data_IF_466792228920
#
_entry.id   IF_466792228920
#
_cell.length_a   1.000
_cell.length_b   1.000
_cell.length_c   1.000
_cell.angle_alpha   90.00
_cell.angle_beta   90.00
_cell.angle_gamma   90.00
#
_symmetry.space_group_name_H-M   'P 1'
#
loop_
_entity.id
_entity.type
_entity.pdbx_description
1 polymer ?
#
# COMPACT_ATOMS: atom_id res chain seq x y z
N UNK A 1 19.14 -32.12 -1.97
CA UNK A 1 19.05 -31.00 -1.77
C UNK A 1 19.74 -29.51 -2.55
N UNK A 2 20.49 -30.26 -3.53
CA UNK A 2 21.02 -29.52 -4.38
C UNK A 2 19.64 -29.05 -6.01
N UNK A 3 19.20 -29.70 -5.64
CA UNK A 3 18.14 -29.16 -7.36
C UNK A 3 16.94 -28.35 -6.99
N UNK A 4 16.53 -27.81 -6.17
CA UNK A 4 15.68 -26.80 -5.46
C UNK A 4 16.28 -24.87 -5.49
N UNK A 5 17.43 -25.61 -5.50
CA UNK A 5 18.38 -24.06 -5.45
C UNK A 5 18.96 -23.74 -7.21
N UNK A 6 18.55 -24.75 -7.57
CA UNK A 6 18.76 -24.74 -9.99
C UNK A 6 17.67 -23.91 -10.21
N UNK A 7 16.49 -24.04 -9.36
CA UNK A 7 15.19 -23.29 -9.93
C UNK A 7 15.05 -22.23 -10.30
N UNK A 8 15.62 -21.78 -9.13
CA UNK A 8 15.85 -20.11 -8.97
C UNK A 8 16.24 -19.11 -9.90
N UNK A 9 17.50 -20.12 -10.59
CA UNK A 9 18.30 -19.02 -11.42
C UNK A 9 17.81 -19.13 -12.93
N UNK A 10 16.59 -19.31 -13.54
CA UNK A 10 16.44 -19.25 -14.70
C UNK A 10 14.62 -18.35 -15.05
N UNK A 11 14.92 -17.74 -13.71
CA UNK A 11 13.21 -16.77 -13.88
C UNK A 11 13.41 -15.45 -14.67
N UNK A 12 15.02 -14.82 -14.14
CA UNK A 12 15.28 -13.76 -14.46
C UNK A 12 15.11 -13.21 -15.68
N UNK A 13 14.43 -13.45 -16.50
CA UNK A 13 14.73 -13.08 -18.22
C UNK A 13 13.85 -12.76 -18.58
N UNK A 14 12.28 -11.98 -18.41
CA UNK A 14 11.15 -11.49 -19.28
C UNK A 14 11.37 -10.03 -19.28
N UNK A 15 12.08 -9.61 -20.01
CA UNK A 15 11.89 -7.99 -20.04
C UNK A 15 11.00 -7.58 -20.65
N UNK A 16 9.88 -6.89 -19.85
CA UNK A 16 8.79 -6.32 -20.09
C UNK A 16 9.21 -4.83 -20.61
N UNK A 17 8.72 -4.36 -21.90
CA UNK A 17 8.68 -3.32 -22.57
C UNK A 17 7.43 -2.20 -22.05
N UNK A 18 7.72 -1.75 -20.55
CA UNK A 18 6.59 -0.82 -19.71
C UNK A 18 7.03 0.44 -20.53
N UNK A 19 7.59 1.01 -21.34
CA UNK A 19 7.95 2.12 -22.07
C UNK A 19 6.94 3.37 -23.19
N UNK A 20 5.76 2.32 -22.74
CA UNK A 20 4.37 2.61 -23.74
C UNK A 20 2.77 2.83 -22.73
N UNK A 21 3.00 2.47 -21.66
CA UNK A 21 2.18 2.33 -20.83
C UNK A 21 1.81 3.67 -19.88
N UNK A 22 3.14 4.21 -19.90
CA UNK A 22 3.29 5.83 -19.11
C UNK A 22 2.43 7.12 -20.17
N UNK A 23 2.23 6.45 -21.36
CA UNK A 23 1.83 8.08 -22.23
C UNK A 23 0.44 8.62 -21.82
N UNK A 24 -0.07 8.16 -21.07
CA UNK A 24 -1.49 9.06 -20.33
C UNK A 24 -1.47 10.36 -19.80
N UNK A 25 -1.95 11.24 -19.96
CA UNK A 25 -1.82 12.31 -18.68
C UNK A 25 -2.68 11.68 -17.76
N UNK A 26 -2.68 12.28 -16.76
CA UNK A 26 -3.33 11.53 -15.25
C UNK A 26 -4.51 12.56 -15.73
N UNK A 27 -5.84 11.79 -16.13
CA UNK A 27 -7.07 12.52 -15.95
C UNK A 27 -7.51 13.31 -14.52
N UNK A 28 -8.61 14.06 -14.96
CA UNK A 28 -9.51 14.21 -13.28
C UNK A 28 -9.95 12.67 -12.23
N UNK A 29 -9.68 12.78 -11.20
CA UNK A 29 -10.06 11.79 -10.96
C UNK A 29 -11.67 11.60 -10.81
N UNK A 30 -11.60 10.11 -11.07
CA UNK A 30 -13.47 9.48 -11.56
C UNK A 30 -14.32 10.48 -10.75
N UNK A 31 -15.68 10.66 -10.94
CA UNK A 31 -16.49 10.56 -9.55
C UNK A 31 -16.27 9.61 -8.81
N UNK A 32 -16.12 7.84 -9.40
CA UNK A 32 -16.27 7.47 -8.40
C UNK A 32 -15.11 7.22 -6.89
N UNK A 33 -14.10 7.69 -7.77
CA UNK A 33 -12.98 7.55 -6.56
C UNK A 33 -12.78 8.84 -5.81
N UNK A 34 -13.82 10.28 -6.40
CA UNK A 34 -13.68 10.89 -5.33
C UNK A 34 -15.10 10.24 -4.07
N UNK A 35 -15.87 9.94 -4.53
CA UNK A 35 -16.96 9.55 -3.53
C UNK A 35 -16.56 8.34 -2.94
N UNK A 36 -15.44 7.55 -3.36
CA UNK A 36 -15.26 6.64 -2.48
C UNK A 36 -14.55 7.08 -1.24
N UNK A 37 -13.50 8.21 -1.56
CA UNK A 37 -12.58 8.87 -0.74
C UNK A 37 -13.49 9.31 0.01
N UNK A 38 -14.06 10.37 0.14
CA UNK A 38 -14.99 10.59 0.98
C UNK A 38 -16.27 10.41 1.48
N UNK A 39 -16.56 8.88 0.85
CA UNK A 39 -17.69 7.47 1.83
C UNK A 39 -16.45 7.46 2.99
N UNK A 40 -15.14 6.49 2.05
CA UNK A 40 -14.29 5.77 3.41
C UNK A 40 -13.89 6.70 4.52
N UNK A 41 -13.58 8.18 4.06
CA UNK A 41 -13.21 8.97 5.08
C UNK A 41 -14.19 9.12 6.25
N UNK A 42 -15.42 9.20 5.50
CA UNK A 42 -16.61 9.89 6.38
C UNK A 42 -16.91 8.61 7.26
N UNK A 43 -16.82 7.72 6.81
CA UNK A 43 -17.39 6.27 7.54
C UNK A 43 -16.13 5.99 8.71
N UNK A 44 -14.49 6.06 8.37
CA UNK A 44 -13.54 5.97 9.41
C UNK A 44 -14.14 7.35 10.76
N UNK A 45 -14.57 8.57 10.15
CA UNK A 45 -14.95 9.36 11.34
C UNK A 45 -16.01 9.38 12.07
N UNK A 46 -17.00 8.34 11.58
CA UNK A 46 -18.14 7.83 12.12
C UNK A 46 -17.53 6.81 12.92
N UNK A 47 -17.14 6.06 12.46
CA UNK A 47 -16.71 5.05 13.26
C UNK A 47 -16.04 5.22 14.46
N UNK A 48 -14.69 6.38 14.82
CA UNK A 48 -14.40 6.65 15.80
C UNK A 48 -15.20 7.55 16.47
N UNK A 49 -16.29 8.27 15.97
CA UNK A 49 -17.11 8.92 16.65
C UNK A 49 -18.12 8.53 17.97
N UNK A 50 -18.76 7.43 16.47
CA UNK A 50 -19.77 6.39 17.35
C UNK A 50 -19.12 5.40 18.42
N UNK A 51 -17.54 5.07 18.46
CA UNK A 51 -17.18 4.24 19.18
C UNK A 51 -16.72 5.02 20.60
N UNK A 52 -16.76 6.25 20.81
CA UNK A 52 -16.42 6.78 22.09
C UNK A 52 -17.86 7.58 22.78
N UNK A 53 -18.36 7.96 21.22
CA UNK A 53 -20.28 8.70 22.12
C UNK A 53 -20.75 7.25 22.71
N UNK A 54 -20.71 6.24 22.52
CA UNK A 54 -21.40 5.18 22.65
C UNK A 54 -20.93 5.00 23.97
N UNK A 55 -20.15 4.90 24.64
CA UNK A 55 -18.93 5.12 25.73
C UNK A 55 -19.52 5.83 26.43
N UNK A 56 -19.33 6.83 26.12
CA UNK A 56 -20.24 8.14 26.69
C UNK A 56 -21.23 8.21 27.31
N UNK A 57 -22.01 8.13 26.26
CA UNK A 57 -23.64 8.13 26.39
C UNK A 57 -24.10 6.94 27.31
N UNK A 58 -23.00 5.70 27.76
CA UNK A 58 -24.02 4.55 27.97
C UNK A 58 -23.67 5.21 30.06
N UNK A 59 -23.02 6.21 30.22
CA UNK A 59 -22.75 7.03 31.46
C UNK A 59 -21.39 6.23 32.03
N UNK A 60 -20.44 5.97 30.88
CA UNK A 60 -18.94 5.74 31.17
C UNK A 60 -18.45 7.42 31.37
N UNK A 61 -17.38 7.24 32.07
CA UNK A 61 -15.97 8.51 31.91
C UNK A 61 -15.43 8.65 30.69
N UNK A 62 -15.07 9.76 30.36
CA UNK A 62 -14.54 10.35 29.75
C UNK A 62 -12.91 9.14 28.59
N UNK A 63 -12.84 8.43 28.31
CA UNK A 63 -11.57 7.97 28.12
C UNK A 63 -10.99 7.86 27.55
N UNK A 64 -9.90 8.95 28.14
CA UNK A 64 -8.83 9.65 27.25
C UNK A 64 -7.59 8.61 27.31
N UNK A 65 -7.30 8.00 28.52
CA UNK A 65 -6.13 7.21 28.07
C UNK A 65 -6.39 6.35 26.67
N UNK A 66 -7.71 5.46 26.91
CA UNK A 66 -8.09 4.91 25.60
C UNK A 66 -8.27 5.44 24.16
N UNK A 67 -8.41 6.90 24.24
CA UNK A 67 -8.35 7.56 22.88
C UNK A 67 -7.10 7.53 22.48
N UNK A 68 -6.23 8.44 23.62
CA UNK A 68 -4.83 8.24 23.34
C UNK A 68 -4.31 6.90 22.62
N UNK A 69 -4.13 5.68 23.27
CA UNK A 69 -4.11 4.17 22.86
C UNK A 69 -4.09 4.40 21.50
N UNK A 70 -5.92 4.50 21.38
CA UNK A 70 -6.60 4.17 19.89
C UNK A 70 -5.37 5.17 19.29
N UNK A 71 -4.88 6.40 19.08
CA UNK A 71 -4.62 7.08 17.94
C UNK A 71 -3.14 6.80 17.65
N UNK A 72 -2.33 6.30 18.81
CA UNK A 72 -1.26 5.94 19.04
C UNK A 72 -0.95 4.66 18.38
N UNK A 73 -1.58 3.69 18.34
CA UNK A 73 -2.04 2.48 17.44
C UNK A 73 -1.92 2.50 16.30
N UNK A 74 -3.33 2.98 15.72
CA UNK A 74 -3.43 3.80 14.25
C UNK A 74 -2.31 4.39 13.91
N UNK A 75 -1.42 5.24 14.10
CA UNK A 75 -0.22 5.51 13.58
C UNK A 75 0.95 4.85 13.26
N UNK A 76 0.93 3.91 14.54
CA UNK A 76 1.83 2.71 14.79
C UNK A 76 1.92 1.50 13.74
N UNK A 77 0.37 1.05 13.82
CA UNK A 77 0.37 0.30 12.69
C UNK A 77 -0.23 0.71 11.36
N UNK A 78 -0.42 1.95 11.08
CA UNK A 78 0.22 2.56 9.75
C UNK A 78 1.61 2.65 9.39
N UNK A 79 2.58 2.84 9.99
CA UNK A 79 3.98 2.86 9.88
C UNK A 79 4.32 1.15 9.55
N UNK A 80 4.07 0.41 10.53
CA UNK A 80 4.47 -0.89 10.88
C UNK A 80 3.75 -1.76 9.90
N UNK A 81 2.91 -1.55 9.40
CA UNK A 81 2.82 -1.96 7.93
C UNK A 81 3.38 -1.79 6.90
N UNK A 82 3.90 -0.65 6.36
CA UNK A 82 4.99 -0.58 5.30
C UNK A 82 6.40 -1.61 5.76
N UNK A 83 6.84 -1.57 6.98
CA UNK A 83 7.95 -2.69 7.52
C UNK A 83 6.98 -3.89 7.10
N UNK A 84 6.10 -4.39 7.28
CA UNK A 84 5.36 -5.82 7.44
C UNK A 84 5.07 -6.05 5.53
N UNK A 85 4.86 -4.83 5.20
CA UNK A 85 4.78 -5.04 3.67
C UNK A 85 5.97 -5.43 2.93
N UNK A 86 6.94 -4.24 3.10
CA UNK A 86 8.04 -5.17 2.54
C UNK A 86 9.11 -6.04 3.10
N UNK A 87 8.87 -6.09 4.09
CA UNK A 87 9.18 -8.00 4.41
C UNK A 87 8.56 -8.85 3.85
N UNK A 88 6.70 -8.92 3.99
CA UNK A 88 6.21 -9.83 3.16
C UNK A 88 6.24 -9.96 1.35
N UNK A 89 6.53 -8.67 0.82
CA UNK A 89 6.66 -8.55 -0.29
C UNK A 89 8.12 -9.53 -0.96
N UNK A 90 8.83 -9.12 -0.23
CA UNK A 90 10.54 -9.48 -0.28
C UNK A 90 10.47 -11.06 -0.05
N UNK A 91 10.24 -11.13 0.90
CA UNK A 91 10.38 -12.80 1.61
C UNK A 91 9.04 -13.67 1.69
N UNK A 92 7.60 -13.82 1.06
CA UNK A 92 6.80 -14.48 0.71
C UNK A 92 6.58 -13.93 -0.32
N UNK A 93 6.28 -12.61 -1.10
CA UNK A 93 5.68 -12.48 -2.25
C UNK A 93 6.36 -13.13 -3.90
N UNK A 94 8.13 -12.74 -3.23
CA UNK A 94 9.11 -12.75 -4.21
C UNK A 94 9.64 -14.60 -3.91
N UNK A 95 8.92 -14.99 -3.26
CA UNK A 95 9.18 -16.38 -2.83
C UNK A 95 8.16 -17.73 -2.62
N UNK A 96 7.75 -17.73 -1.72
CA UNK A 96 6.60 -19.20 -1.74
C UNK A 96 5.97 -18.50 -2.26
N UNK A 97 4.90 -17.45 -2.58
CA UNK A 97 4.19 -16.93 -3.14
C UNK A 97 4.04 -15.94 -4.06
N UNK A 98 5.31 -16.31 -5.33
CA UNK A 98 5.62 -15.84 -6.55
C UNK A 98 4.35 -16.35 -7.48
N UNK A 99 3.41 -17.23 -7.83
CA UNK A 99 2.56 -17.66 -8.41
C UNK A 99 1.48 -16.66 -8.35
N UNK A 100 1.46 -16.10 -7.27
CA UNK A 100 0.28 -15.00 -7.10
C UNK A 100 0.84 -13.34 -7.59
N UNK A 101 1.72 -13.46 -6.84
CA UNK A 101 2.42 -12.34 -7.30
C UNK A 101 2.86 -11.95 -8.64
N UNK A 102 3.11 -12.58 -9.37
CA UNK A 102 3.68 -12.39 -11.05
C UNK A 102 2.40 -12.18 -11.98
N UNK A 103 1.33 -11.74 -11.31
CA UNK A 103 0.65 -11.14 -12.01
C UNK A 103 0.57 -9.76 -12.13
N UNK A 104 1.52 -9.39 -10.67
CA UNK A 104 1.79 -7.89 -10.53
C UNK A 104 2.52 -7.91 -11.52
N UNK A 105 3.94 -8.23 -11.86
CA UNK A 105 5.18 -8.22 -12.40
C UNK A 105 4.61 -8.15 -14.36
N UNK A 106 3.73 -8.48 -14.82
CA UNK A 106 3.38 -8.88 -16.06
C UNK A 106 2.31 -7.44 -16.30
N UNK A 107 2.39 -7.37 -17.41
CA UNK A 107 1.17 -6.11 -18.36
C UNK A 107 -0.18 -6.92 -17.58
N UNK A 108 -1.19 -6.29 -16.81
CA UNK A 108 -2.21 -6.41 -16.81
C UNK A 108 -3.56 -6.84 -17.62
N UNK A 109 -3.99 -7.52 -17.63
CA UNK A 109 -4.93 -7.89 -18.23
C UNK A 109 -6.38 -7.75 -17.40
N UNK A 110 -7.46 -6.97 -17.65
CA UNK A 110 -8.39 -6.98 -17.01
C UNK A 110 -8.91 -6.22 -15.53
N UNK A 111 -10.10 -6.29 -14.94
CA UNK A 111 -9.69 -5.07 -13.93
C UNK A 111 -9.40 -5.70 -13.01
N UNK A 112 -9.31 -7.02 -12.28
CA UNK A 112 -8.70 -7.75 -11.42
C UNK A 112 -6.91 -8.78 -11.85
N UNK A 113 -6.38 -9.02 -10.35
CA UNK A 113 -5.10 -9.77 -10.74
C UNK A 113 -5.05 -10.39 -9.86
N UNK A 114 -4.37 -11.66 -9.82
CA UNK A 114 -4.17 -12.72 -8.68
C UNK A 114 -3.74 -12.21 -7.62
N UNK A 115 -2.56 -11.14 -8.21
CA UNK A 115 -2.07 -10.08 -6.57
C UNK A 115 -3.07 -9.67 -5.84
N UNK A 116 -4.35 -9.42 -5.99
CA UNK A 116 -5.24 -8.86 -5.33
C UNK A 116 -5.45 -9.59 -4.18
N UNK A 117 -5.62 -10.97 -3.89
CA UNK A 117 -5.64 -11.68 -3.08
C UNK A 117 -4.86 -11.11 -1.42
N UNK A 118 -3.96 -10.30 -2.28
CA UNK A 118 -2.93 -9.99 -0.90
C UNK A 118 -3.37 -8.52 -0.04
N UNK A 119 -4.10 -7.96 -0.38
CA UNK A 119 -5.09 -6.54 -0.34
C UNK A 119 -6.40 -7.51 0.30
N UNK A 120 -6.60 -8.30 -0.08
CA UNK A 120 -8.07 -9.48 1.13
C UNK A 120 -6.89 -10.01 1.93
N UNK A 121 -6.31 -10.67 1.93
CA UNK A 121 -5.61 -11.31 3.17
C UNK A 121 -5.34 -10.36 4.66
N UNK A 122 -5.03 -8.93 3.70
CA UNK A 122 -4.92 -7.30 4.73
C UNK A 122 -5.80 -6.99 5.69
N UNK A 123 -6.81 -6.95 4.37
CA UNK A 123 -8.16 -6.28 5.10
C UNK A 123 -9.05 -7.33 6.08
N UNK A 124 -8.81 -8.85 5.82
CA UNK A 124 -9.28 -9.80 6.96
C UNK A 124 -8.72 -9.31 8.34
N UNK A 125 -7.40 -8.90 8.91
CA UNK A 125 -7.51 -8.99 10.01
C UNK A 125 -7.72 -7.32 10.63
N UNK A 126 -7.48 -6.21 9.64
CA UNK A 126 -8.41 -5.17 9.67
C UNK A 126 -9.89 -5.16 10.01
N UNK A 127 -10.40 -5.83 9.52
CA UNK A 127 -11.92 -5.87 9.82
C UNK A 127 -12.20 -6.50 10.90
N UNK A 128 -11.77 -7.36 11.36
CA UNK A 128 -11.44 -7.86 12.51
C UNK A 128 -10.97 -7.31 13.68
N UNK A 129 -10.37 -6.43 13.61
CA UNK A 129 -10.00 -5.35 14.54
C UNK A 129 -10.83 -4.46 15.08
N UNK A 130 -11.35 -3.71 14.18
CA UNK A 130 -12.35 -2.75 13.78
C UNK A 130 -13.40 -3.09 14.54
N UNK A 131 -14.00 -4.19 13.93
CA UNK A 131 -15.36 -4.80 14.53
C UNK A 131 -15.27 -4.97 15.81
N UNK A 132 -14.32 -6.09 16.38
CA UNK A 132 -14.17 -6.28 18.18
C UNK A 132 -13.96 -5.07 18.73
N UNK A 133 -13.46 -3.91 18.03
CA UNK A 133 -13.01 -2.35 18.31
C UNK A 133 -14.56 -1.85 19.03
N UNK A 134 -14.91 -1.67 17.72
CA UNK A 134 -16.64 -0.91 17.97
C UNK A 134 -17.25 -1.29 18.53
N UNK A 135 -17.29 -3.18 18.94
CA UNK A 135 -18.63 -3.77 19.48
C UNK A 135 -18.11 -4.26 20.82
N UNK A 136 -16.91 -3.60 21.60
CA UNK A 136 -16.31 -3.81 22.85
C UNK A 136 -15.79 -2.74 23.41
N UNK A 137 -16.36 -1.65 24.60
CA UNK A 137 -15.56 -0.74 25.47
C UNK A 137 -14.35 -1.84 26.11
N UNK A 138 -13.75 -0.12 26.40
CA UNK A 138 -12.58 -0.41 27.22
C UNK A 138 -10.98 -0.55 26.22
N UNK A 139 -10.22 -0.58 27.46
CA UNK A 139 -8.54 0.05 27.10
C UNK A 139 -8.40 -0.76 25.76
N UNK A 140 -8.28 -2.51 26.01
CA UNK A 140 -7.38 -3.51 25.26
C UNK A 140 -8.86 -3.03 23.71
N UNK A 141 -9.88 -3.38 23.86
CA UNK A 141 -11.07 -3.15 22.39
C UNK A 141 -10.38 -1.79 21.79
N UNK A 142 -10.25 -0.95 22.43
CA UNK A 142 -9.93 0.61 21.88
C UNK A 142 -8.25 0.39 21.28
N UNK A 143 -7.16 -0.24 22.01
CA UNK A 143 -6.20 -0.54 20.96
C UNK A 143 -6.23 -1.01 19.62
N UNK A 144 -7.15 -2.29 19.79
CA UNK A 144 -7.54 -3.23 18.77
C UNK A 144 -7.91 -2.42 17.53
N UNK A 145 -9.36 -1.77 18.09
CA UNK A 145 -9.52 -0.48 16.60
C UNK A 145 -9.13 0.01 16.05
N UNK A 146 -7.71 1.11 17.29
CA UNK A 146 -6.76 1.82 16.75
C UNK A 146 -5.61 1.53 15.63
N UNK A 147 -5.18 -0.40 15.70
CA UNK A 147 -4.53 -1.08 15.47
C UNK A 147 -4.99 -1.44 13.82
N UNK A 148 -6.40 -1.80 14.14
CA UNK A 148 -7.18 -1.88 12.57
C UNK A 148 -7.23 -0.74 11.69
N UNK A 149 -7.69 0.33 12.23
CA UNK A 149 -7.70 1.58 11.60
C UNK A 149 -6.59 2.25 11.04
N UNK A 150 -5.43 1.91 11.75
CA UNK A 150 -4.04 2.03 11.08
C UNK A 150 -3.69 1.22 9.90
N UNK A 151 -3.90 -0.16 9.93
CA UNK A 151 -4.07 -1.57 8.97
C UNK A 151 -4.77 -0.44 7.85
N UNK A 152 -6.09 0.01 8.16
CA UNK A 152 -6.77 0.25 7.06
C UNK A 152 -6.36 1.35 6.38
N UNK A 153 -5.97 2.70 7.01
CA UNK A 153 -4.76 3.44 6.15
C UNK A 153 -4.31 3.33 5.70
N UNK A 154 -3.46 2.81 6.43
CA UNK A 154 -2.48 1.80 5.38
C UNK A 154 -2.32 1.53 4.17
N UNK A 155 -3.47 0.66 4.16
CA UNK A 155 -4.24 -0.28 2.83
C UNK A 155 -4.96 0.79 1.67
N UNK A 156 -5.37 2.21 2.48
CA UNK A 156 -6.11 3.06 1.63
C UNK A 156 -4.77 3.90 1.04
N UNK A 157 -4.04 4.27 1.30
CA UNK A 157 -2.40 4.80 1.01
C UNK A 157 -2.22 3.80 0.04
N UNK A 158 -1.87 2.73 0.11
CA UNK A 158 -1.28 1.48 -0.45
C UNK A 158 -2.34 1.64 -2.02
N UNK A 159 -3.61 1.62 -1.54
CA UNK A 159 -4.18 1.30 -2.85
C UNK A 159 -4.01 2.27 -3.71
N UNK A 160 -4.40 3.90 -3.33
CA UNK A 160 -4.46 4.99 -4.18
C UNK A 160 -2.66 5.20 -4.76
N UNK A 161 -1.53 4.75 -4.24
CA UNK A 161 -0.12 5.29 -4.45
C UNK A 161 0.32 4.01 -5.44
N UNK A 162 -0.01 2.75 -4.92
CA UNK A 162 0.29 1.92 -5.57
C UNK A 162 -0.67 1.51 -7.27
N UNK A 163 -1.68 1.12 -6.24
CA UNK A 163 -2.60 0.82 -7.79
C UNK A 163 -2.96 1.62 -8.71
N UNK A 164 -3.33 2.79 -8.22
CA UNK A 164 -3.83 4.32 -8.08
C UNK A 164 -2.34 5.03 -9.38
N UNK A 165 -1.73 5.47 -8.70
CA UNK A 165 -0.36 6.11 -9.37
C UNK A 165 0.79 5.50 -9.74
N UNK A 166 0.80 4.09 -9.45
CA UNK A 166 2.07 3.51 -10.29
C UNK A 166 1.37 2.97 -11.65
N UNK A 167 0.41 2.03 -10.80
CA UNK A 167 -0.33 1.09 -11.97
C UNK A 167 -1.71 1.52 -12.68
N UNK A 168 -1.80 3.29 -12.45
CA UNK A 168 -3.01 3.63 -13.13
C UNK A 168 -4.35 3.13 -13.08
N UNK A 169 -4.66 1.98 -12.25
CA UNK A 169 -5.68 1.10 -12.35
C UNK A 169 -6.68 2.32 -11.99
N UNK A 170 -6.75 3.76 -11.54
CA UNK A 170 -7.81 4.54 -11.88
C UNK A 170 -7.13 5.79 -11.36
N UNK A 171 -7.56 7.33 -11.85
CA UNK A 171 -7.33 8.19 -11.60
C UNK A 171 -7.41 8.32 -10.06
N UNK A 172 -5.98 9.23 -9.84
CA UNK A 172 -5.77 9.83 -8.08
C UNK A 172 -5.56 11.13 -7.86
N UNK A 173 -6.26 12.57 -9.15
CA UNK A 173 -5.71 13.61 -9.26
C UNK A 173 -4.79 14.24 -8.35
N UNK A 174 -4.84 14.99 -7.38
CA UNK A 174 -3.87 16.25 -7.43
C UNK A 174 -2.42 15.54 -6.63
N UNK A 175 -2.60 13.90 -5.84
CA UNK A 175 -1.87 12.94 -5.43
C UNK A 175 -0.39 12.79 -6.49
N UNK A 176 -1.20 12.62 -8.09
CA UNK A 176 0.05 12.39 -9.06
C UNK A 176 1.19 13.79 -9.04
N UNK A 177 0.85 14.64 -8.86
CA UNK A 177 1.58 15.92 -8.45
C UNK A 177 2.47 16.14 -7.60
N UNK A 178 2.57 15.10 -6.24
CA UNK A 178 3.47 15.42 -5.39
C UNK A 178 4.49 14.99 -5.66
N UNK A 179 5.82 15.39 -5.41
CA UNK A 179 7.05 15.17 -5.97
C UNK A 179 7.66 13.58 -5.49
N UNK A 180 7.58 13.36 -3.91
CA UNK A 180 8.13 12.41 -3.22
C UNK A 180 6.79 11.22 -3.72
N UNK A 181 5.83 10.65 -4.07
CA UNK A 181 4.99 10.11 -4.40
C UNK A 181 5.40 9.76 -6.16
N UNK A 182 5.79 10.46 -6.97
CA UNK A 182 6.67 10.31 -8.30
C UNK A 182 8.02 9.59 -8.31
N UNK A 183 8.23 10.12 -7.04
CA UNK A 183 9.55 9.14 -6.51
C UNK A 183 9.47 8.25 -6.36
N UNK A 184 8.71 7.80 -5.33
CA UNK A 184 7.92 6.34 -5.32
C UNK A 184 7.79 5.40 -6.30
N UNK A 185 6.58 6.30 -6.72
CA UNK A 185 6.15 5.34 -8.22
C UNK A 185 7.08 5.41 -9.13
N UNK A 186 8.72 5.94 -9.29
CA UNK A 186 9.70 5.83 -9.94
C UNK A 186 10.48 4.19 -9.68
N UNK A 187 10.50 4.54 -8.35
CA UNK A 187 10.98 3.54 -7.37
C UNK A 187 10.55 1.64 -7.29
N UNK A 188 9.00 2.08 -7.44
CA UNK A 188 8.33 1.02 -7.74
C UNK A 188 8.65 0.50 -9.05
N UNK A 189 8.92 1.19 -10.36
CA UNK A 189 8.76 0.92 -11.30
C UNK A 189 10.55 -0.02 -11.75
N UNK A 190 11.08 0.46 -11.45
CA UNK A 190 12.68 -0.12 -11.13
C UNK A 190 12.31 -2.01 -10.39
N UNK A 191 12.01 -2.03 -9.23
CA UNK A 191 11.21 -3.15 -9.05
C UNK A 191 10.65 -4.01 -10.06
N UNK A 192 10.19 -3.27 -11.06
CA UNK A 192 9.83 -4.20 -11.72
C UNK A 192 10.35 -4.93 -12.80
N UNK A 193 11.32 -3.99 -13.05
CA UNK A 193 12.34 -4.50 -13.85
C UNK A 193 13.23 -5.82 -13.61
N UNK A 194 13.50 -5.92 -12.28
CA UNK A 194 14.23 -7.14 -11.54
C UNK A 194 16.22 -6.27 -11.29
N UNK A 195 16.68 -5.31 -11.21
CA UNK A 195 17.25 -4.62 -11.14
C UNK A 195 17.52 -4.88 -9.72
N UNK A 196 18.45 -4.68 -9.52
CA UNK A 196 19.49 -4.96 -8.07
C UNK A 196 18.93 -5.76 -7.25
N UNK A 197 18.47 -6.94 -7.27
CA UNK A 197 18.24 -8.39 -6.80
C UNK A 197 16.92 -8.23 -6.55
N UNK A 198 15.76 -7.40 -6.97
CA UNK A 198 15.04 -7.30 -7.20
C UNK A 198 14.24 -6.10 -6.44
N UNK A 199 15.34 -4.60 -5.74
CA UNK A 199 14.97 -4.01 -4.46
C UNK A 199 14.28 -2.63 -5.66
N UNK A 200 13.64 -2.00 -5.09
CA UNK A 200 12.95 -2.05 -4.24
C UNK A 200 11.59 -3.22 -3.90
N UNK A 201 11.20 -3.75 -2.26
CA UNK A 201 10.50 -4.09 -1.86
C UNK A 201 9.58 -3.50 -1.01
N UNK A 202 10.01 -2.02 -0.53
CA UNK A 202 9.17 -1.43 -0.10
C UNK A 202 8.07 -0.46 -0.73
N UNK A 203 7.20 0.01 -0.05
CA UNK A 203 6.53 0.84 -1.35
C UNK A 203 6.73 2.33 -1.22
N UNK A 204 6.80 3.30 0.01
CA UNK A 204 6.98 4.18 0.50
C UNK A 204 8.36 4.58 0.76
N UNK A 205 8.97 3.43 1.15
CA UNK A 205 10.77 3.26 1.61
C UNK A 205 11.36 2.88 -0.27
N UNK A 206 10.84 2.67 -0.51
CA UNK A 206 11.39 2.31 -2.05
C UNK A 206 12.61 3.13 -2.32
N UNK A 207 11.97 4.53 -2.73
CA UNK A 207 13.56 5.24 -2.68
C UNK A 207 14.63 5.30 -1.97
N UNK A 208 14.51 4.98 -0.63
CA UNK A 208 15.53 4.73 0.23
C UNK A 208 16.30 3.21 0.28
N UNK A 209 15.16 1.97 -0.02
CA UNK A 209 16.20 0.99 -0.31
C UNK A 209 17.09 1.05 -1.83
N UNK A 210 16.34 2.31 -2.64
CA UNK A 210 17.66 2.20 -3.75
C UNK A 210 18.68 2.51 -3.49
N UNK A 211 18.53 4.04 -2.54
CA UNK A 211 19.06 4.31 -2.09
C UNK A 211 20.63 3.33 -1.39
N UNK A 212 20.32 2.89 -0.83
CA UNK A 212 20.89 1.43 0.18
C UNK A 212 21.72 0.47 -0.66
N UNK A 213 21.30 0.12 -2.44
CA UNK A 213 22.03 -0.66 -2.86
C UNK A 213 22.56 0.02 -3.96
N UNK A 214 23.30 1.88 -4.15
CA UNK A 214 23.72 2.45 -4.94
C UNK A 214 22.92 2.60 -5.91
N UNK A 215 21.10 2.59 -6.27
CA UNK A 215 20.65 2.61 -7.08
C UNK A 215 20.27 3.90 -7.61
N UNK A 216 20.72 5.11 -7.03
CA UNK A 216 20.29 6.41 -7.28
C UNK A 216 20.20 7.02 -8.30
N UNK A 217 21.14 6.26 -9.09
CA UNK A 217 21.48 6.98 -10.57
C UNK A 217 20.40 6.28 -11.13
N UNK A 218 20.06 5.45 -11.39
CA UNK A 218 18.69 4.93 -12.03
C UNK A 218 17.40 5.36 -11.84
N UNK A 219 17.23 5.41 -10.65
CA UNK A 219 15.96 6.20 -9.59
C UNK A 219 16.10 7.40 -10.41
N UNK A 220 17.38 8.58 -11.09
CA UNK A 220 17.45 9.83 -11.15
C UNK A 220 16.75 9.59 -12.82
N UNK A 221 17.19 8.38 -13.41
CA UNK A 221 17.12 8.19 -14.74
C UNK A 221 15.70 8.17 -15.07
N UNK A 222 14.41 7.02 -13.91
CA UNK A 222 13.72 6.80 -14.19
C UNK A 222 12.80 8.18 -14.02
N UNK A 223 13.15 9.06 -13.20
CA UNK A 223 12.19 10.28 -12.94
C UNK A 223 12.70 11.24 -14.04
N UNK A 224 13.83 11.52 -14.72
CA UNK A 224 13.86 12.04 -16.02
C UNK A 224 13.13 11.42 -16.65
N UNK A 225 13.09 10.24 -17.43
CA UNK A 225 12.15 9.04 -17.90
C UNK A 225 11.15 9.70 -18.27
N UNK A 226 9.99 9.93 -16.94
CA UNK A 226 8.72 10.27 -16.65
C UNK A 226 8.40 11.69 -16.87
N UNK A 227 9.43 12.59 -16.72
CA UNK A 227 9.18 13.84 -16.86
C UNK A 227 9.22 14.41 -18.11
N UNK A 228 9.58 13.71 -19.17
CA UNK A 228 10.01 13.97 -20.61
C UNK A 228 8.65 13.61 -21.11
N UNK A 229 8.14 12.33 -20.56
CA UNK A 229 6.71 12.01 -21.37
C UNK A 229 5.45 12.98 -20.90
N UNK A 230 5.86 14.04 -20.16
CA UNK A 230 4.62 15.13 -19.65
C UNK A 230 4.65 16.30 -19.95
N UNK A 231 5.49 16.86 -20.82
CA UNK A 231 5.31 18.11 -21.42
C UNK A 231 5.38 17.53 -23.35
#
# INVERSE_FOLDING_TARGET
MATVISAVATAGQYRYDYGRLFQRPAGAPSRAAIVSSFGITSMAAIAVYYRFSSQIMEGGEFPILEMFGTFVLSIGSSVGMEFWARWAHKELWHASLWDMHESHHKPRVGAFEKNDVFAIINAIPAIALLSFGLFNHGFFPGLCFGAGLGITVFGMAYMFVHDGLVHRRFPVGPIAAVPYLRRVAAAHHIHHTDKFDGVPYGLFLGPKELEEVDGEEELQKEIRRRNVYRN
#
